data_IF_170822736114
#
_entry.id   IF_170822736114
#
_cell.length_a   1.000
_cell.length_b   1.000
_cell.length_c   1.000
_cell.angle_alpha   90.00
_cell.angle_beta   90.00
_cell.angle_gamma   90.00
#
_symmetry.space_group_name_H-M   'P 1'
#
loop_
_entity.id
_entity.type
_entity.pdbx_description
1 polymer ?
#
# COMPACT_ATOMS: atom_id res chain seq x y z
N UNK A 1 9.77 -23.67 2.30
CA UNK A 1 8.38 -22.38 2.32
C UNK A 1 8.84 -21.25 2.23
N UNK A 2 9.18 -19.91 1.40
CA UNK A 2 8.65 -18.62 1.80
C UNK A 2 7.74 -18.99 2.90
N UNK A 3 7.50 -18.39 4.34
CA UNK A 3 6.48 -17.89 4.72
C UNK A 3 6.35 -16.53 4.98
N UNK A 4 6.91 -15.86 4.31
CA UNK A 4 6.41 -14.03 4.86
C UNK A 4 6.46 -13.06 3.52
N UNK A 5 5.80 -11.93 3.68
CA UNK A 5 5.59 -10.93 2.68
C UNK A 5 6.79 -10.49 2.65
N UNK A 6 7.28 -9.38 0.89
CA UNK A 6 8.56 -9.47 0.58
C UNK A 6 8.14 -7.83 0.09
N UNK A 7 9.17 -7.11 0.62
CA UNK A 7 9.44 -5.88 -0.36
C UNK A 7 10.49 -5.04 -0.24
N UNK A 8 10.45 -4.19 -0.91
CA UNK A 8 11.69 -3.53 -0.74
C UNK A 8 11.73 -1.92 -0.24
N UNK A 9 10.53 -1.77 0.14
CA UNK A 9 9.62 -0.08 0.57
C UNK A 9 11.08 0.30 1.66
N UNK A 10 11.16 1.83 1.20
CA UNK A 10 11.52 3.09 2.40
C UNK A 10 10.76 3.40 3.09
N UNK A 11 10.18 3.11 4.35
CA UNK A 11 9.04 3.96 5.28
C UNK A 11 9.46 5.24 5.60
N UNK A 12 10.43 5.08 5.75
CA UNK A 12 10.93 6.85 6.35
C UNK A 12 11.55 7.62 5.22
N UNK A 13 11.27 7.63 3.93
CA UNK A 13 11.76 8.33 2.71
C UNK A 13 10.09 9.27 2.31
N UNK A 14 10.66 10.73 2.44
CA UNK A 14 9.84 11.46 2.31
C UNK A 14 9.62 11.83 0.70
N UNK A 15 8.34 11.72 0.49
CA UNK A 15 7.53 12.40 -0.50
C UNK A 15 6.21 11.22 -0.76
N UNK A 16 6.11 10.63 -1.93
CA UNK A 16 5.14 9.71 -2.38
C UNK A 16 5.76 8.38 -2.80
N UNK A 17 5.64 7.06 -2.84
CA UNK A 17 6.06 5.65 -2.81
C UNK A 17 4.86 5.21 -3.09
N UNK A 18 4.78 4.69 -4.56
CA UNK A 18 3.71 3.79 -5.07
C UNK A 18 4.17 2.85 -5.27
N UNK A 19 3.99 1.39 -4.76
CA UNK A 19 4.45 0.08 -4.74
C UNK A 19 3.54 -0.92 -4.61
N UNK A 20 3.92 -2.13 -4.43
CA UNK A 20 3.35 -2.95 -3.91
C UNK A 20 3.67 -3.90 -2.68
N UNK A 21 3.36 -4.63 -2.05
CA UNK A 21 3.57 -5.89 -1.02
C UNK A 21 3.68 -7.25 -2.00
N UNK A 22 5.06 -8.00 -1.73
CA UNK A 22 4.89 -9.10 -2.60
C UNK A 22 4.29 -10.62 -1.13
N UNK A 23 3.05 -11.11 -1.37
CA UNK A 23 2.89 -12.29 -1.22
C UNK A 23 2.80 -14.00 -2.00
N UNK A 24 4.22 -14.58 -1.27
CA UNK A 24 4.03 -16.04 -2.42
C UNK A 24 2.84 -16.60 -2.31
N UNK A 25 2.39 -16.67 -3.48
CA UNK A 25 0.88 -18.11 -3.79
C UNK A 25 1.73 -18.85 -4.98
N UNK A 26 1.71 -20.00 -4.48
CA UNK A 26 2.08 -21.09 -5.04
C UNK A 26 0.49 -21.72 -6.19
N UNK A 27 0.70 -21.38 -7.42
CA UNK A 27 -0.66 -22.09 -8.16
C UNK A 27 -0.01 -23.25 -9.08
N UNK A 28 -0.75 -23.83 -9.36
CA UNK A 28 -0.30 -25.11 -10.93
C UNK A 28 0.18 -24.51 -11.70
N UNK A 29 -0.47 -23.09 -12.40
CA UNK A 29 0.16 -22.82 -13.51
C UNK A 29 1.23 -21.57 -13.27
N UNK A 30 1.95 -21.41 -12.18
CA UNK A 30 3.24 -20.63 -11.29
C UNK A 30 3.71 -21.37 -9.77
N UNK A 31 4.70 -22.01 -9.58
CA UNK A 31 5.15 -22.23 -8.31
C UNK A 31 5.59 -21.16 -7.59
N UNK A 32 6.10 -20.26 -8.20
CA UNK A 32 6.78 -19.13 -8.14
C UNK A 32 6.04 -17.70 -8.26
N UNK A 33 4.74 -18.23 -8.14
CA UNK A 33 3.89 -17.15 -8.43
C UNK A 33 4.00 -15.53 -6.81
N UNK A 34 3.27 -14.76 -7.39
CA UNK A 34 3.08 -13.44 -6.26
C UNK A 34 1.63 -12.41 -6.48
N UNK A 35 1.13 -12.80 -5.46
CA UNK A 35 -0.18 -11.87 -5.37
C UNK A 35 1.12 -10.43 -5.61
N UNK A 36 0.84 -8.97 -5.64
CA UNK A 36 1.22 -7.57 -5.43
C UNK A 36 -0.38 -7.45 -4.84
N UNK A 37 -0.19 -6.88 -3.55
CA UNK A 37 -1.06 -6.16 -3.00
C UNK A 37 -0.33 -4.79 -2.90
N UNK A 38 -1.83 -3.34 -3.38
CA UNK A 38 -0.34 -2.42 -3.57
C UNK A 38 -0.47 -1.46 -2.50
N UNK A 39 -0.07 -0.25 -2.36
CA UNK A 39 0.92 0.29 -1.19
C UNK A 39 0.92 1.19 -1.82
N UNK A 40 0.22 2.68 -1.01
CA UNK A 40 1.10 4.32 -1.47
C UNK A 40 1.41 4.30 -0.08
N UNK A 41 2.75 5.01 0.20
CA UNK A 41 3.05 5.77 1.29
C UNK A 41 3.15 6.89 0.96
N UNK A 42 3.27 7.94 1.74
CA UNK A 42 3.14 9.14 1.97
C UNK A 42 3.30 9.66 3.08
N UNK A 43 4.98 10.35 3.57
CA UNK A 43 5.35 11.15 4.24
C UNK A 43 5.63 12.35 4.22
N UNK A 44 6.14 13.61 5.03
CA UNK A 44 6.17 14.77 4.82
C UNK A 44 6.47 15.20 6.47
N UNK A 45 8.33 15.02 6.68
CA UNK A 45 8.64 15.64 8.05
C UNK A 45 7.90 14.99 9.32
N UNK A 46 7.95 15.97 10.64
CA UNK A 46 7.33 15.40 11.85
C UNK A 46 5.70 14.85 12.06
N UNK A 47 5.42 13.88 12.97
CA UNK A 47 3.90 13.88 12.89
C UNK A 47 3.09 12.20 12.99
N UNK A 48 1.90 12.42 13.26
CA UNK A 48 1.18 11.26 13.52
C UNK A 48 1.33 10.24 12.21
N UNK A 49 1.48 8.81 12.53
CA UNK A 49 1.38 8.12 11.34
C UNK A 49 -0.13 7.70 11.18
N UNK A 50 -0.78 7.57 10.21
CA UNK A 50 -2.51 6.97 9.71
C UNK A 50 -2.45 5.77 8.80
N UNK A 51 -2.59 4.80 8.58
CA UNK A 51 -3.01 3.79 7.78
C UNK A 51 -4.85 3.66 7.62
N UNK A 52 -4.62 3.84 6.26
CA UNK A 52 -5.96 4.06 5.66
C UNK A 52 -6.02 2.11 4.64
N UNK A 53 -6.96 1.26 4.94
CA UNK A 53 -7.23 0.37 4.19
C UNK A 53 -8.88 0.25 3.63
N UNK A 54 -8.98 -0.54 2.43
CA UNK A 54 -9.74 -1.18 1.94
C UNK A 54 -10.02 -2.39 1.44
N UNK A 55 -10.83 -3.04 0.58
CA UNK A 55 -10.81 -4.24 0.17
C UNK A 55 -10.97 -5.35 1.59
N UNK A 56 -11.24 -5.04 2.43
CA UNK A 56 -11.42 -5.98 3.81
C UNK A 56 -12.12 -7.01 3.10
N UNK A 57 -13.41 -7.10 1.98
CA UNK A 57 -14.02 -7.69 1.31
C UNK A 57 -13.98 -7.31 -0.34
N UNK A 58 -13.24 -8.31 -0.81
CA UNK A 58 -12.93 -7.76 -3.02
C UNK A 58 -14.58 -7.31 -3.51
N UNK A 59 -15.94 -7.39 -2.77
CA UNK A 59 -17.40 -7.10 -3.01
C UNK A 59 -17.77 -5.70 -2.76
N UNK A 60 -16.83 -5.05 -1.20
CA UNK A 60 -16.96 -3.60 -1.05
C UNK A 60 -15.94 -2.71 -1.59
N UNK A 61 -16.59 -2.12 -2.54
CA UNK A 61 -15.91 -1.05 -3.52
C UNK A 61 -15.88 0.11 -2.83
N UNK A 62 -16.19 0.99 -2.33
CA UNK A 62 -16.76 2.28 -1.85
C UNK A 62 -15.38 2.94 -1.27
N UNK A 63 -15.07 2.05 -0.18
CA UNK A 63 -13.46 2.30 0.64
C UNK A 63 -12.61 1.84 -0.66
N UNK A 64 -12.44 1.00 -1.49
CA UNK A 64 -11.48 0.92 -2.75
C UNK A 64 -11.38 1.95 -3.32
N UNK A 65 -12.54 2.74 -4.11
CA UNK A 65 -12.39 3.44 -4.94
C UNK A 65 -11.73 5.29 -4.26
N UNK A 66 -12.60 5.03 -2.97
CA UNK A 66 -12.06 6.58 -2.64
C UNK A 66 -10.88 6.40 -2.12
N UNK A 67 -10.25 5.43 -1.81
CA UNK A 67 -8.73 5.40 -1.43
C UNK A 67 -7.69 5.57 -2.64
N UNK A 68 -8.19 4.81 -3.75
CA UNK A 68 -7.68 5.08 -5.31
C UNK A 68 -7.91 5.90 -5.99
N UNK A 69 -9.05 7.61 -5.06
CA UNK A 69 -8.85 8.45 -5.22
C UNK A 69 -8.24 9.26 -4.70
N UNK A 70 -8.16 9.19 -3.37
CA UNK A 70 -7.08 10.26 -1.97
C UNK A 70 -5.97 9.30 -2.76
N UNK A 71 -5.50 8.79 -3.44
CA UNK A 71 -4.09 8.08 -3.45
C UNK A 71 -3.13 8.77 -4.58
N UNK A 72 -4.65 9.18 -6.13
CA UNK A 72 -4.02 10.16 -6.77
C UNK A 72 -4.05 11.48 -6.37
N UNK A 73 -4.98 11.80 -5.60
CA UNK A 73 -4.95 14.01 -5.11
C UNK A 73 -4.27 14.17 -4.10
N UNK A 74 -3.80 13.20 -3.25
CA UNK A 74 -3.35 13.25 -1.62
C UNK A 74 -1.68 14.26 -2.60
N UNK A 75 -1.10 15.04 -2.46
CA UNK A 75 0.02 15.88 -2.10
C UNK A 75 0.54 16.05 -1.18
N UNK A 76 2.18 15.30 -1.36
CA UNK A 76 2.98 14.89 -0.14
C UNK A 76 3.00 16.73 0.59
N UNK A 77 3.10 17.41 -0.03
CA UNK A 77 3.29 18.75 0.82
C UNK A 77 2.18 19.14 1.78
N UNK A 78 1.62 18.51 1.37
CA UNK A 78 0.65 18.67 2.54
C UNK A 78 -0.30 18.29 3.54
N UNK A 79 1.17 16.90 3.52
CA UNK A 79 1.10 16.27 4.99
C UNK A 79 2.13 16.59 5.95
N UNK A 80 1.89 16.72 7.06
CA UNK A 80 2.70 16.07 8.39
C UNK A 80 2.62 14.91 9.00
N UNK A 81 3.71 14.30 9.11
CA UNK A 81 3.51 12.83 9.76
C UNK A 81 3.46 11.96 8.18
N UNK A 82 2.90 10.73 8.45
CA UNK A 82 2.86 9.83 7.74
C UNK A 82 1.28 8.98 7.10
N UNK A 83 1.19 8.91 5.79
CA UNK A 83 -0.13 8.14 5.60
C UNK A 83 0.42 7.28 4.73
N UNK A 84 -0.12 5.56 5.63
CA UNK A 84 -0.21 4.50 4.33
C UNK A 84 -1.29 3.99 4.18
N UNK A 85 -1.50 3.91 3.22
CA UNK A 85 -3.02 3.68 2.32
C UNK A 85 -2.41 2.03 1.09
N UNK A 86 -3.24 1.11 1.92
CA UNK A 86 -3.76 -0.21 0.94
C UNK A 86 -5.12 0.02 0.67
N UNK A 87 -5.05 0.32 -0.65
CA UNK A 87 -6.20 0.90 -1.27
C UNK A 87 -7.39 -0.62 -1.92
#
# INVERSE_FOLDING_TARGET
MHTGISHSLDFDRDGKTLSHLSIPFSIDRSPYFQIKVPICLIRNGEGPSLLLMAGNHGDEYEGELSLAKLVRRLDPARVRGRVTILP
#
